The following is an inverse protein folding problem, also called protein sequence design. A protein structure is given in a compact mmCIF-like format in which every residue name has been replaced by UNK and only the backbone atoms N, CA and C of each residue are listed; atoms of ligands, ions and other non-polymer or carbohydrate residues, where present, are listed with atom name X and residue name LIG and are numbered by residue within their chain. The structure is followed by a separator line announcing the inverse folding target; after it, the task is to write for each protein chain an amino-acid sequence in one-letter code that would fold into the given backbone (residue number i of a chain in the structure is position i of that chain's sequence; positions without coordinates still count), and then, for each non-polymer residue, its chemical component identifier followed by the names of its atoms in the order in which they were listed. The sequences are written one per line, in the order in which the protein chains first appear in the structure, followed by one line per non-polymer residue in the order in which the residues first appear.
data_IF_932534506231
#
_entry.id   IF_932534506231
#
_cell.length_a   1.000
_cell.length_b   1.000
_cell.length_c   1.000
_cell.angle_alpha   90.00
_cell.angle_beta   90.00
_cell.angle_gamma   90.00
#
_symmetry.space_group_name_H-M   'P 1'
#
loop_
_entity.id
_entity.type
_entity.pdbx_description
1 polymer ?
#
# COMPACT_ATOMS: atom_id res chain seq x y z
N UNK A 1 3.62 -12.84 40.95
CA UNK A 1 3.36 -14.00 39.76
C UNK A 1 3.29 -13.20 38.62
N UNK A 2 4.12 -13.23 37.57
CA UNK A 2 4.76 -11.95 36.44
C UNK A 2 4.59 -13.18 35.23
N UNK A 3 3.37 -11.97 34.78
CA UNK A 3 2.90 -13.17 33.63
C UNK A 3 3.27 -11.58 31.97
N UNK A 4 4.49 -11.48 32.49
CA UNK A 4 5.06 -10.69 30.93
C UNK A 4 4.32 -11.66 29.61
N UNK A 5 3.27 -11.79 28.72
CA UNK A 5 3.07 -11.98 27.60
C UNK A 5 3.60 -11.03 26.84
N UNK A 6 4.54 -11.23 26.38
CA UNK A 6 5.37 -10.43 25.38
C UNK A 6 4.73 -11.81 23.78
N UNK A 7 3.53 -10.66 23.56
CA UNK A 7 2.67 -11.63 22.71
C UNK A 7 3.80 -11.17 21.08
N UNK A 8 4.17 -12.17 20.44
CA UNK A 8 5.05 -12.13 19.26
C UNK A 8 4.01 -13.16 18.59
N UNK A 9 4.59 -12.48 17.23
CA UNK A 9 3.34 -12.41 16.12
C UNK A 9 2.30 -13.83 15.19
N UNK A 10 1.01 -14.12 16.02
CA UNK A 10 0.21 -14.49 15.04
C UNK A 10 0.10 -13.72 13.72
N UNK A 11 0.31 -13.60 12.15
CA UNK A 11 0.30 -12.90 11.74
C UNK A 11 -1.05 -13.21 10.78
N UNK A 12 -2.66 -12.89 11.52
CA UNK A 12 -3.66 -12.47 11.29
C UNK A 12 -4.37 -11.45 11.37
N UNK A 13 -4.55 -11.01 10.22
CA UNK A 13 -4.86 -9.15 9.98
C UNK A 13 -6.27 -9.33 10.79
N UNK A 14 -6.67 -9.35 11.85
CA UNK A 14 -8.19 -8.83 12.32
C UNK A 14 -8.44 -7.71 12.03
N UNK A 15 -9.50 -7.86 11.17
CA UNK A 15 -10.64 -6.24 11.02
C UNK A 15 -11.45 -5.85 11.72
N UNK A 16 -11.92 -4.93 11.91
CA UNK A 16 -13.10 -4.23 12.76
C UNK A 16 -13.93 -3.13 11.91
N UNK A 17 -14.98 -3.31 12.53
CA UNK A 17 -15.62 -2.40 11.52
C UNK A 17 -16.02 -0.89 12.15
N UNK A 18 -16.13 0.26 11.76
CA UNK A 18 -16.02 1.80 12.23
C UNK A 18 -16.84 2.02 13.70
N UNK A 19 -18.33 0.89 13.76
CA UNK A 19 -18.59 1.26 15.22
C UNK A 19 -17.77 0.63 16.33
N UNK A 20 -17.46 -0.45 15.98
CA UNK A 20 -16.08 -1.02 16.75
C UNK A 20 -14.76 0.27 17.29
N UNK A 21 -14.37 0.34 16.26
CA UNK A 21 -13.55 1.56 16.60
C UNK A 21 -13.63 3.04 17.19
N UNK A 22 -15.12 3.12 16.74
CA UNK A 22 -15.89 4.07 17.84
C UNK A 22 -15.61 3.89 19.28
N UNK A 23 -16.18 2.46 19.44
CA UNK A 23 -16.60 2.37 21.12
C UNK A 23 -15.17 2.35 21.75
N UNK A 24 -14.02 2.27 20.95
CA UNK A 24 -12.41 1.93 21.26
C UNK A 24 -12.16 2.88 21.68
N UNK A 25 -11.81 3.75 20.60
CA UNK A 25 -11.30 5.45 20.78
C UNK A 25 -12.26 5.87 21.58
N UNK A 26 -13.48 6.07 21.92
CA UNK A 26 -14.37 6.80 22.25
C UNK A 26 -14.39 8.08 21.80
N UNK A 27 -14.42 8.15 20.48
CA UNK A 27 -14.49 9.20 19.55
C UNK A 27 -15.85 9.39 18.52
N UNK A 28 -16.55 10.45 18.65
CA UNK A 28 -17.76 10.66 17.92
C UNK A 28 -16.90 10.08 16.33
N UNK A 29 -18.10 10.03 15.28
CA UNK A 29 -17.63 9.65 13.85
C UNK A 29 -17.55 11.06 13.36
N UNK A 30 -18.00 12.15 13.48
CA UNK A 30 -16.97 13.40 13.18
C UNK A 30 -15.89 13.51 13.11
N UNK A 31 -15.60 13.34 14.65
CA UNK A 31 -14.10 13.72 14.83
C UNK A 31 -13.15 12.61 15.12
N UNK A 32 -13.49 11.16 14.23
CA UNK A 32 -12.65 9.87 13.61
C UNK A 32 -12.54 10.30 12.07
N UNK A 33 -13.79 11.08 11.26
CA UNK A 33 -13.25 11.70 9.93
C UNK A 33 -12.85 13.06 10.38
N UNK A 34 -12.28 13.75 11.18
CA UNK A 34 -11.09 15.03 11.11
C UNK A 34 -10.00 14.32 11.44
N UNK A 35 -9.68 13.31 12.05
CA UNK A 35 -8.35 12.93 12.29
C UNK A 35 -7.97 12.34 11.40
N UNK A 36 -8.95 11.50 10.35
CA UNK A 36 -8.69 10.48 9.17
C UNK A 36 -8.12 11.60 8.14
N UNK A 37 -8.99 12.77 7.74
CA UNK A 37 -8.32 13.66 6.98
C UNK A 37 -7.38 14.29 7.75
N UNK A 38 -6.96 15.00 8.54
CA UNK A 38 -5.34 15.56 9.39
C UNK A 38 -4.68 14.50 9.25
N UNK A 39 -4.39 13.26 8.78
CA UNK A 39 -3.74 12.36 9.14
C UNK A 39 -3.01 11.63 10.63
N UNK A 40 -4.05 12.25 11.46
CA UNK A 40 -3.93 11.42 12.88
C UNK A 40 -4.57 10.50 13.01
N UNK A 41 -4.80 9.69 12.29
CA UNK A 41 -5.44 8.56 11.82
C UNK A 41 -5.15 7.21 11.31
N UNK A 42 -5.57 6.11 10.66
CA UNK A 42 -5.35 5.38 9.75
C UNK A 42 -6.23 5.49 8.77
N UNK A 43 -5.90 5.30 7.72
CA UNK A 43 -6.98 5.03 6.63
C UNK A 43 -7.83 3.86 6.70
N UNK A 44 -9.09 3.80 6.22
CA UNK A 44 -10.18 3.21 6.35
C UNK A 44 -9.88 1.88 5.14
N UNK A 45 -9.93 0.55 4.92
CA UNK A 45 -9.82 -0.18 4.31
C UNK A 45 -11.37 0.20 3.40
N UNK A 46 -11.67 -0.39 2.59
CA UNK A 46 -12.87 -0.64 1.71
C UNK A 46 -13.09 -2.24 1.85
N UNK A 47 -14.32 -2.74 2.31
CA UNK A 47 -14.40 -3.80 2.28
C UNK A 47 -16.02 -3.81 1.09
N UNK A 48 -16.59 -3.13 1.06
CA UNK A 48 -17.44 -3.46 0.31
C UNK A 48 -17.78 -1.79 0.06
N UNK A 49 -19.08 -1.62 -1.59
CA UNK A 49 -19.73 -0.20 -1.73
C UNK A 49 -19.82 1.09 -0.58
N UNK A 50 -20.59 0.65 0.89
CA UNK A 50 -20.43 1.53 1.63
C UNK A 50 -19.61 0.82 3.40
N UNK A 51 -19.41 -0.28 3.12
CA UNK A 51 -18.73 -0.79 4.31
C UNK A 51 -17.23 -0.41 4.69
N UNK A 52 -16.59 -0.31 5.60
CA UNK A 52 -15.08 0.37 5.68
C UNK A 52 -14.95 -0.35 7.22
N UNK A 53 -13.45 -0.91 7.42
CA UNK A 53 -12.65 -1.38 8.52
C UNK A 53 -11.56 -0.66 8.89
N UNK A 54 -11.19 -1.25 9.84
CA UNK A 54 -9.39 -0.86 9.89
C UNK A 54 -9.07 -1.97 10.15
N UNK A 55 -7.50 -2.11 10.69
CA UNK A 55 -6.75 -3.02 11.43
C UNK A 55 -6.81 -2.74 12.80
N UNK A 56 -7.11 -3.81 13.68
CA UNK A 56 -6.99 -3.87 14.94
C UNK A 56 -6.18 -3.44 15.24
N UNK A 57 -5.45 -4.13 15.30
CA UNK A 57 -3.36 -3.93 15.66
C UNK A 57 -3.24 -2.60 15.08
N UNK A 58 -3.52 -1.74 14.63
CA UNK A 58 -3.23 -0.33 14.52
C UNK A 58 -3.42 0.74 14.65
N UNK A 59 -5.21 0.57 15.29
CA UNK A 59 -6.09 1.38 15.89
C UNK A 59 -5.73 1.41 17.84
N UNK A 60 -5.36 -0.22 17.79
CA UNK A 60 -4.84 0.04 19.20
C UNK A 60 -3.39 0.54 19.61
N UNK A 61 -2.28 0.23 18.46
CA UNK A 61 -1.27 1.19 18.45
C UNK A 61 -1.51 2.89 19.05
N UNK A 62 -2.33 3.49 18.00
CA UNK A 62 -2.58 4.70 17.46
C UNK A 62 -3.12 5.17 19.10
N UNK A 63 -4.65 4.20 20.03
CA UNK A 63 -4.73 4.81 21.36
C UNK A 63 -3.44 4.79 22.31
N UNK A 64 -2.87 3.17 22.18
CA UNK A 64 -1.44 3.11 23.30
C UNK A 64 -0.53 5.07 23.23
N UNK A 65 -0.34 5.20 21.53
CA UNK A 65 0.48 6.10 21.81
C UNK A 65 -0.56 7.29 22.07
N UNK A 66 -1.81 7.79 22.10
CA UNK A 66 -2.41 8.49 22.57
C UNK A 66 -2.54 8.79 24.50
N UNK A 67 -2.49 7.43 24.78
CA UNK A 67 -2.17 6.91 26.21
C UNK A 67 -0.80 8.03 26.81
N UNK A 68 0.27 7.26 26.20
CA UNK A 68 1.58 7.82 26.14
C UNK A 68 1.51 9.34 26.48
N UNK A 69 0.61 9.99 25.75
CA UNK A 69 0.34 11.37 25.63
C UNK A 69 1.69 12.02 24.54
N UNK A 70 1.70 11.11 23.23
CA UNK A 70 2.20 11.92 22.07
C UNK A 70 1.67 12.31 21.68
N UNK A 71 2.51 13.61 20.78
CA UNK A 71 2.48 15.04 20.27
C UNK A 71 1.01 14.17 18.72
N UNK A 72 0.43 15.58 18.38
CA UNK A 72 -0.12 15.06 16.82
C UNK A 72 1.31 15.17 15.82
N UNK A 73 1.79 15.69 15.55
CA UNK A 73 3.16 15.07 14.79
C UNK A 73 3.90 14.08 14.80
N UNK A 74 4.10 13.39 16.18
CA UNK A 74 4.60 11.81 16.02
C UNK A 74 3.90 10.70 15.95
N UNK A 75 2.27 11.33 16.15
CA UNK A 75 0.93 10.16 15.93
C UNK A 75 1.39 10.06 14.26
N UNK A 76 1.26 11.39 13.29
CA UNK A 76 1.01 11.49 12.18
C UNK A 76 2.74 10.59 11.03
N UNK A 77 3.60 10.42 11.73
CA UNK A 77 4.50 9.87 11.75
C UNK A 77 4.57 8.26 11.83
N UNK A 78 3.79 8.10 12.83
CA UNK A 78 3.63 6.79 13.41
C UNK A 78 2.20 6.05 12.24
N UNK A 79 1.19 6.95 11.50
CA UNK A 79 0.63 6.18 10.74
C UNK A 79 1.03 6.02 9.85
N UNK A 80 2.27 6.96 9.12
CA UNK A 80 2.89 6.83 7.75
C UNK A 80 3.54 5.45 8.23
N UNK A 81 4.35 4.84 9.01
CA UNK A 81 4.96 3.69 9.43
C UNK A 81 4.53 2.37 9.43
N UNK A 82 3.08 2.79 9.74
CA UNK A 82 1.77 1.56 9.83
C UNK A 82 1.65 1.70 8.26
N UNK A 83 1.31 2.31 7.50
CA UNK A 83 0.96 2.97 6.10
C UNK A 83 1.87 1.88 5.08
N UNK A 84 2.95 2.32 5.48
CA UNK A 84 4.67 1.89 4.87
C UNK A 84 4.49 0.39 5.04
N UNK A 85 4.33 -0.06 5.97
CA UNK A 85 4.35 -1.71 6.68
C UNK A 85 3.24 -2.17 5.61
N UNK A 86 1.87 -1.43 6.02
CA UNK A 86 0.76 -2.17 5.13
C UNK A 86 1.60 -2.91 3.29
N UNK A 87 1.89 -1.32 2.65
CA UNK A 87 2.61 -1.63 1.49
C UNK A 87 3.48 -2.71 1.04
N UNK A 88 4.97 -2.80 2.10
CA UNK A 88 5.66 -3.62 1.90
C UNK A 88 5.19 -5.04 2.17
N UNK A 89 4.31 -5.65 3.06
CA UNK A 89 3.65 -6.86 3.08
C UNK A 89 2.88 -7.14 1.48
N UNK A 90 1.85 -6.01 0.41
CA UNK A 90 1.59 -6.55 -0.96
C UNK A 90 2.58 -6.72 -1.41
N UNK A 91 3.75 -6.47 -1.49
CA UNK A 91 4.90 -7.82 -2.18
C UNK A 91 5.03 -9.03 -1.61
N UNK A 92 4.68 -9.50 -0.29
CA UNK A 92 5.15 -11.12 -0.35
C UNK A 92 4.14 -12.01 -0.70
N UNK A 93 3.12 -11.51 -1.18
CA UNK A 93 1.90 -12.75 -1.36
C UNK A 93 1.75 -13.36 -2.89
N UNK A 94 2.95 -12.53 -3.67
CA UNK A 94 2.67 -13.23 -5.15
C UNK A 94 3.66 -14.53 -5.20
N UNK A 95 4.16 -15.28 -4.06
CA UNK A 95 4.85 -16.09 -4.15
C UNK A 95 4.47 -17.67 -2.84
N UNK A 96 2.88 -17.57 -3.43
CA UNK A 96 2.70 -18.73 -2.45
C UNK A 96 1.96 -19.96 -3.49
N UNK A 97 2.75 -20.22 -4.65
CA UNK A 97 2.07 -21.00 -5.57
C UNK A 97 3.34 -21.93 -6.05
N UNK A 98 4.13 -22.47 -5.29
CA UNK A 98 5.15 -23.26 -5.27
C UNK A 98 4.24 -24.86 -4.99
N UNK A 99 4.11 -25.43 -6.07
CA UNK A 99 3.59 -26.46 -5.89
C UNK A 99 4.57 -28.11 -6.20
N UNK A 100 4.77 -28.43 -5.29
CA UNK A 100 6.44 -29.85 -5.16
C UNK A 100 5.44 -31.08 -5.92
N UNK A 101 6.26 -31.15 -7.38
CA UNK A 101 5.98 -32.40 -7.59
C UNK A 101 7.72 -32.64 -8.27
N UNK A 102 8.21 -33.61 -7.18
CA UNK A 102 9.72 -34.46 -7.60
C UNK A 102 8.82 -35.70 -8.21
N UNK A 103 9.32 -35.39 -9.91
CA UNK A 103 9.18 -36.69 -10.60
C UNK A 103 10.16 -36.24 -11.66
N UNK A 104 11.31 -37.27 -11.82
CA UNK A 104 12.68 -36.90 -12.22
C UNK A 104 11.78 -37.72 -13.85
N UNK A 105 12.29 -36.57 -14.67
CA UNK A 105 12.48 -36.47 -16.25
C UNK A 105 12.57 -35.29 -17.07
N UNK A 106 14.30 -35.14 -16.71
CA UNK A 106 14.90 -34.23 -18.26
C UNK A 106 15.17 -35.11 -19.23
N UNK A 107 15.16 -34.81 -20.35
CA UNK A 107 16.08 -34.04 -21.07
C UNK A 107 15.54 -32.94 -21.85
N UNK A 108 15.89 -31.75 -22.01
CA UNK A 108 16.47 -30.72 -23.08
C UNK A 108 15.35 -30.39 -24.16
N UNK A 109 15.61 -28.64 -23.22
CA UNK A 109 14.91 -27.32 -23.92
C UNK A 109 14.95 -26.19 -23.62
N UNK A 110 16.05 -25.57 -24.10
CA UNK A 110 16.84 -24.57 -24.32
C UNK A 110 16.17 -23.10 -23.43
N UNK A 111 16.97 -22.47 -22.64
CA UNK A 111 17.21 -21.20 -21.94
C UNK A 111 16.39 -20.32 -21.21
N UNK A 112 15.64 -20.09 -20.18
CA UNK A 112 15.79 -19.51 -18.92
C UNK A 112 15.98 -17.89 -19.76
N UNK A 113 14.31 -17.60 -19.29
CA UNK A 113 14.02 -16.08 -19.26
C UNK A 113 13.05 -15.56 -18.51
N UNK A 114 13.90 -14.75 -17.71
CA UNK A 114 13.43 -14.10 -16.34
C UNK A 114 11.25 -12.94 -16.47
N UNK A 115 10.36 -13.41 -15.69
CA UNK A 115 9.34 -12.24 -16.00
C UNK A 115 9.82 -11.41 -15.63
N UNK A 116 9.06 -10.53 -16.10
CA UNK A 116 9.28 -8.69 -15.81
C UNK A 116 10.34 -8.01 -16.89
N UNK A 117 9.87 -7.60 -17.96
CA UNK A 117 10.27 -6.64 -19.28
C UNK A 117 9.14 -5.43 -18.75
N UNK A 118 9.12 -4.84 -18.24
CA UNK A 118 8.12 -3.23 -18.81
C UNK A 118 8.37 -3.05 -20.03
N UNK A 119 7.37 -3.76 -20.85
CA UNK A 119 7.38 -2.97 -22.01
C UNK A 119 7.01 -1.74 -22.06
N UNK A 120 7.72 -0.69 -22.04
CA UNK A 120 7.30 0.83 -22.66
C UNK A 120 7.19 0.84 -24.19
N UNK A 121 5.67 0.82 -24.25
CA UNK A 121 4.89 0.80 -25.67
C UNK A 121 5.88 2.11 -26.76
N UNK A 122 6.92 2.04 -27.45
CA UNK A 122 7.99 2.86 -27.86
C UNK A 122 6.93 3.35 -29.21
N UNK A 123 5.79 3.01 -29.47
CA UNK A 123 4.86 2.77 -30.58
C UNK A 123 4.56 4.36 -30.31
N UNK A 124 4.55 5.57 -30.09
CA UNK A 124 4.43 6.37 -30.35
C UNK A 124 5.77 7.91 -30.24
N UNK A 125 6.78 7.23 -30.26
CA UNK A 125 7.28 7.92 -30.88
C UNK A 125 8.12 8.55 -32.16
N UNK A 126 7.41 8.04 -32.95
CA UNK A 126 7.91 8.56 -34.23
C UNK A 126 6.84 9.47 -34.72
N UNK A 127 5.64 9.13 -33.95
CA UNK A 127 4.79 10.62 -34.29
C UNK A 127 5.13 12.17 -33.64
N UNK A 128 5.75 11.65 -32.86
CA UNK A 128 6.31 12.78 -31.62
C UNK A 128 7.41 13.81 -32.84
N UNK A 129 8.23 12.67 -32.92
CA UNK A 129 9.49 13.37 -33.82
C UNK A 129 8.69 13.86 -34.67
N UNK A 130 8.50 12.89 -35.76
CA UNK A 130 7.32 14.09 -37.34
C UNK A 130 6.48 15.08 -36.55
N UNK A 131 6.35 15.03 -35.71
CA UNK A 131 5.33 16.47 -35.21
C UNK A 131 6.56 17.70 -34.71
N UNK A 132 7.46 17.37 -34.45
CA UNK A 132 8.31 18.45 -34.27
C UNK A 132 8.98 18.82 -35.41
N UNK A 133 9.92 18.09 -36.15
CA UNK A 133 10.16 18.32 -37.56
C UNK A 133 9.35 18.81 -38.45
N UNK A 134 8.35 19.18 -38.22
CA UNK A 134 7.47 19.91 -39.18
C UNK A 134 7.20 21.28 -38.57
N UNK A 135 6.87 21.44 -37.56
CA UNK A 135 7.21 22.48 -37.01
C UNK A 135 8.10 23.29 -37.05
N UNK A 136 9.82 22.73 -36.81
CA UNK A 136 10.97 23.82 -36.82
C UNK A 136 11.14 24.06 -38.91
N UNK A 137 10.34 23.00 -39.45
CA UNK A 137 10.30 23.78 -41.14
C UNK A 137 9.80 24.46 -41.05
N UNK A 138 8.60 24.71 -40.65
CA UNK A 138 7.40 25.39 -40.63
C UNK A 138 8.12 26.87 -39.94
N UNK A 139 8.82 27.35 -39.15
CA UNK A 139 9.43 28.04 -38.52
C UNK A 139 10.48 28.92 -39.39
N UNK A 140 11.18 27.84 -39.85
CA UNK A 140 12.53 28.14 -41.01
C UNK A 140 12.04 29.41 -42.28
N UNK A 141 10.84 28.47 -42.59
CA UNK A 141 9.93 29.23 -44.08
C UNK A 141 9.47 30.73 -43.29
N UNK A 142 9.02 30.72 -42.05
CA UNK A 142 8.49 32.09 -41.62
C UNK A 142 9.83 33.43 -41.50
N UNK A 143 10.55 32.82 -40.86
CA UNK A 143 12.16 33.64 -40.86
C UNK A 143 13.15 34.00 -41.38
N UNK A 144 13.00 33.66 -42.89
CA UNK A 144 13.46 33.87 -43.96
C UNK A 144 12.91 34.90 -44.91
#
# INVERSE_FOLDING_TARGET
MNYKHFQQPVSHYQLIRRPAVLTLTTRSKSALQLDEKNGLFCPPISIEQRAVAYIKNEVELLIQARIEGQRPEQIKVLVQKLIDSRTANKGRQINKGEHLELGLTEPQGHDNQPPYVLRVNLAWLPRLIQFILTLLVKWRVIYS
#
